data_IF_112084810435
#
_entry.id   IF_112084810435
#
_cell.length_a   1.000
_cell.length_b   1.000
_cell.length_c   1.000
_cell.angle_alpha   90.00
_cell.angle_beta   90.00
_cell.angle_gamma   90.00
#
_symmetry.space_group_name_H-M   'P 1'
#
loop_
_entity.id
_entity.type
_entity.pdbx_description
1 polymer ?
#
# COMPACT_ATOMS: atom_id res chain seq x y z
N UNK A 1 34.25 14.60 -19.99
CA UNK A 1 33.77 13.38 -20.39
C UNK A 1 33.63 12.35 -18.88
N UNK A 2 34.56 13.19 -18.21
CA UNK A 2 34.85 12.24 -16.80
C UNK A 2 33.30 12.13 -16.25
N UNK A 3 32.82 13.52 -15.72
CA UNK A 3 31.26 13.43 -14.95
C UNK A 3 29.95 12.62 -15.51
N UNK A 4 30.30 12.41 -17.00
CA UNK A 4 29.76 11.30 -17.21
C UNK A 4 29.54 9.96 -17.14
N UNK A 5 30.84 9.29 -16.99
CA UNK A 5 31.07 8.24 -16.68
C UNK A 5 30.95 7.75 -14.86
N UNK A 6 31.19 8.77 -14.41
CA UNK A 6 31.04 8.93 -13.11
C UNK A 6 29.60 8.52 -12.69
N UNK A 7 28.39 9.49 -13.43
CA UNK A 7 27.11 9.00 -13.21
C UNK A 7 26.57 7.75 -13.13
N UNK A 8 27.08 7.49 -14.36
CA UNK A 8 26.83 6.01 -14.99
C UNK A 8 27.29 5.03 -14.11
N UNK A 9 28.70 4.74 -13.23
CA UNK A 9 29.18 3.77 -12.47
C UNK A 9 28.11 4.33 -11.19
N UNK A 10 28.05 5.43 -10.52
CA UNK A 10 26.81 5.52 -9.42
C UNK A 10 25.65 4.76 -9.53
N UNK A 11 25.00 4.53 -11.06
CA UNK A 11 23.65 4.02 -11.26
C UNK A 11 23.72 2.70 -10.72
N UNK A 12 24.96 2.01 -11.24
CA UNK A 12 25.37 0.85 -11.33
C UNK A 12 25.11 -0.06 -9.60
N UNK A 13 25.34 0.57 -8.78
CA UNK A 13 25.61 0.26 -7.22
C UNK A 13 24.40 0.85 -6.33
N UNK A 14 23.24 0.87 -6.66
CA UNK A 14 22.20 2.29 -6.15
C UNK A 14 21.52 0.69 -5.34
N UNK A 15 21.62 0.16 -4.07
CA UNK A 15 20.82 -0.91 -3.36
C UNK A 15 19.50 -0.60 -3.70
N UNK A 16 18.32 -1.73 -4.02
CA UNK A 16 17.21 -1.57 -4.63
C UNK A 16 16.75 -3.14 -4.88
N UNK A 17 15.68 -3.23 -4.64
CA UNK A 17 15.03 -4.39 -4.68
C UNK A 17 13.87 -4.21 -6.51
N UNK A 18 13.84 -5.73 -7.12
CA UNK A 18 13.75 -6.14 -8.32
C UNK A 18 12.05 -6.53 -8.10
N UNK A 19 11.11 -6.15 -7.84
CA UNK A 19 9.38 -6.41 -8.30
C UNK A 19 9.24 -6.94 -9.45
N UNK A 20 8.23 -7.47 -9.38
CA UNK A 20 7.35 -7.63 -10.67
C UNK A 20 6.42 -6.62 -10.70
N UNK A 21 5.82 -6.16 -11.63
CA UNK A 21 5.45 -5.14 -12.16
C UNK A 21 3.86 -5.14 -11.32
N UNK A 22 3.23 -6.43 -10.94
CA UNK A 22 2.14 -6.27 -10.05
C UNK A 22 2.52 -5.98 -8.39
N UNK A 23 3.69 -6.51 -8.14
CA UNK A 23 4.25 -6.21 -6.46
C UNK A 23 4.67 -4.79 -6.90
N UNK A 24 4.77 -3.93 -7.74
CA UNK A 24 5.18 -2.77 -7.64
C UNK A 24 4.35 -2.03 -7.71
N UNK A 25 2.98 -2.38 -8.93
CA UNK A 25 2.25 -1.44 -8.68
C UNK A 25 1.10 -1.64 -6.84
N UNK A 26 1.28 -2.38 -6.77
CA UNK A 26 0.61 -2.88 -5.31
C UNK A 26 1.64 -2.14 -3.98
N UNK A 27 2.93 -1.74 -4.29
CA UNK A 27 3.70 -0.90 -3.27
C UNK A 27 3.87 0.51 -3.46
N UNK A 28 3.62 0.73 -5.07
CA UNK A 28 3.53 2.15 -5.25
C UNK A 28 2.11 2.74 -4.69
N UNK A 29 1.18 1.80 -5.02
CA UNK A 29 -0.30 2.23 -4.83
C UNK A 29 -0.51 2.71 -6.05
N UNK A 30 -0.44 2.00 -7.30
CA UNK A 30 -0.95 2.90 -8.63
C UNK A 30 -0.96 1.57 -9.71
N UNK A 31 -1.95 1.63 -10.33
CA UNK A 31 -2.41 0.96 -11.35
C UNK A 31 -0.84 0.20 -11.95
N UNK A 32 -1.19 -1.18 -13.05
CA UNK A 32 -0.18 -1.52 -13.71
C UNK A 32 0.28 -0.70 -14.72
N UNK A 33 -1.09 0.09 -15.55
CA UNK A 33 -1.19 0.24 -16.86
C UNK A 33 -0.01 1.50 -16.69
N UNK A 34 -0.39 2.42 -15.36
CA UNK A 34 0.33 3.43 -14.99
C UNK A 34 2.33 3.39 -15.20
N UNK A 35 2.18 1.93 -14.72
CA UNK A 35 3.86 1.23 -14.53
C UNK A 35 3.88 0.75 -15.99
N UNK A 36 3.22 0.52 -16.59
CA UNK A 36 3.69 0.16 -18.06
C UNK A 36 3.58 1.71 -19.13
N UNK A 37 3.19 2.37 -18.83
CA UNK A 37 3.51 3.66 -19.49
C UNK A 37 4.43 4.15 -18.82
N UNK A 38 5.28 4.21 -17.94
CA UNK A 38 6.21 4.57 -17.23
C UNK A 38 7.52 4.14 -17.88
N UNK A 39 7.19 2.74 -17.68
CA UNK A 39 7.93 1.68 -18.50
C UNK A 39 8.30 1.88 -19.70
N UNK A 40 7.67 2.10 -20.61
CA UNK A 40 7.60 2.54 -22.42
C UNK A 40 8.36 3.91 -22.20
N UNK A 41 7.99 4.90 -21.08
CA UNK A 41 8.59 6.62 -21.55
C UNK A 41 9.80 6.30 -20.54
N UNK A 42 10.72 5.14 -20.57
CA UNK A 42 11.76 4.76 -19.77
C UNK A 42 12.36 5.82 -18.75
N UNK A 43 11.02 6.05 -18.02
CA UNK A 43 10.71 7.08 -16.65
C UNK A 43 11.05 5.69 -15.32
N UNK A 44 11.41 4.65 -15.35
CA UNK A 44 11.27 4.09 -14.45
C UNK A 44 12.99 2.67 -15.26
N UNK A 45 13.63 2.39 -14.22
CA UNK A 45 14.29 1.28 -14.27
C UNK A 45 13.60 -0.34 -14.18
N UNK A 46 13.78 -0.97 -15.45
CA UNK A 46 12.89 -2.04 -15.99
C UNK A 46 13.51 -3.00 -16.59
N UNK A 47 13.68 -4.16 -16.67
CA UNK A 47 13.79 -5.37 -16.96
C UNK A 47 12.78 -6.38 -17.30
N UNK A 48 13.16 -6.65 -18.50
CA UNK A 48 11.90 -7.82 -18.93
C UNK A 48 13.08 -9.46 -18.65
N UNK A 49 11.94 -10.34 -17.85
CA UNK A 49 13.08 -11.52 -17.27
C UNK A 49 11.70 -12.43 -17.55
N UNK A 50 12.10 -13.73 -18.48
CA UNK A 50 11.05 -15.18 -18.11
C UNK A 50 9.79 -14.51 -18.36
N UNK A 51 9.46 -13.47 -19.25
CA UNK A 51 8.25 -13.23 -20.06
C UNK A 51 7.21 -11.97 -19.37
N UNK A 52 8.51 -11.57 -18.24
CA UNK A 52 7.69 -10.93 -16.94
C UNK A 52 8.30 -9.33 -16.95
N UNK A 53 7.37 -8.25 -16.59
CA UNK A 53 8.30 -7.29 -16.50
C UNK A 53 8.71 -6.91 -14.83
N UNK A 54 10.13 -6.89 -14.36
CA UNK A 54 10.66 -6.25 -13.61
C UNK A 54 10.62 -4.85 -13.25
N UNK A 55 10.10 -4.10 -12.16
CA UNK A 55 10.46 -2.98 -11.90
C UNK A 55 11.76 -2.89 -10.56
N UNK A 56 12.88 -2.29 -11.30
CA UNK A 56 13.42 -1.47 -9.78
C UNK A 56 13.35 -0.60 -9.05
N UNK A 57 12.97 -0.81 -7.64
CA UNK A 57 12.49 -0.02 -6.87
C UNK A 57 13.85 0.41 -5.48
N UNK A 58 14.31 1.62 -5.38
CA UNK A 58 15.20 1.90 -4.46
C UNK A 58 14.90 1.07 -3.00
N UNK A 59 16.08 1.16 -2.36
CA UNK A 59 15.96 0.52 -0.75
C UNK A 59 15.26 1.40 -0.12
N UNK A 60 15.58 2.76 0.23
CA UNK A 60 14.68 3.74 0.98
C UNK A 60 13.48 3.44 0.45
N UNK A 61 13.04 3.79 -0.01
CA UNK A 61 11.47 3.85 -1.38
C UNK A 61 10.73 2.60 -0.44
N UNK A 62 11.58 1.23 -0.75
CA UNK A 62 11.18 0.28 -0.73
C UNK A 62 10.66 -0.09 0.83
N UNK A 63 11.44 0.15 1.64
CA UNK A 63 11.35 0.34 3.18
C UNK A 63 9.95 1.14 3.85
N UNK A 64 10.26 2.90 3.13
CA UNK A 64 9.29 3.60 3.55
C UNK A 64 7.97 2.84 3.14
N UNK A 65 7.32 2.50 2.05
CA UNK A 65 6.41 2.33 1.57
C UNK A 65 6.04 0.82 2.54
N UNK A 66 6.70 -0.29 2.71
CA UNK A 66 6.63 -1.02 3.55
C UNK A 66 6.27 -1.08 4.82
N UNK A 67 6.77 0.40 5.84
CA UNK A 67 6.69 0.51 6.88
C UNK A 67 5.07 0.96 6.67
N UNK A 68 4.76 1.93 5.78
CA UNK A 68 3.42 2.63 5.57
C UNK A 68 2.35 1.58 5.56
N UNK A 69 2.66 0.66 4.69
CA UNK A 69 1.71 -0.28 4.47
C UNK A 69 1.12 -1.58 5.84
N UNK A 70 2.51 -1.85 6.53
CA UNK A 70 2.40 -2.21 7.91
C UNK A 70 1.39 -1.27 8.87
N UNK A 71 1.63 0.10 9.20
CA UNK A 71 0.73 1.24 9.94
C UNK A 71 -0.72 1.12 9.47
N UNK A 72 -0.85 1.14 7.96
CA UNK A 72 -2.10 1.02 7.87
C UNK A 72 -2.60 -0.33 7.99
N UNK A 73 -2.20 -1.40 7.65
CA UNK A 73 -2.77 -2.76 8.28
C UNK A 73 -3.14 -2.78 9.92
N UNK A 74 -1.78 -2.29 10.61
CA UNK A 74 -2.34 -1.99 11.68
C UNK A 74 -3.65 -1.08 12.19
N UNK A 75 -3.69 0.09 11.91
CA UNK A 75 -4.58 0.97 11.99
C UNK A 75 -6.28 0.77 11.63
N UNK A 76 -6.19 -0.38 10.33
CA UNK A 76 -7.57 -0.89 9.79
C UNK A 76 -7.89 -2.03 11.09
N UNK A 77 -6.99 -3.11 11.36
CA UNK A 77 -7.47 -3.58 12.44
C UNK A 77 -8.09 -2.59 13.79
N UNK A 78 -7.52 -2.11 14.29
CA UNK A 78 -7.68 -0.98 15.00
C UNK A 78 -8.88 -0.53 15.19
N UNK A 79 -9.38 -0.10 14.01
CA UNK A 79 -10.55 0.49 13.64
C UNK A 79 -11.91 -0.14 13.37
N UNK A 80 -11.30 -1.54 12.74
CA UNK A 80 -12.45 -3.11 12.84
C UNK A 80 -12.98 -3.21 14.24
N UNK A 81 -11.84 -3.47 15.23
CA UNK A 81 -12.48 -3.31 16.78
C UNK A 81 -13.34 -2.24 17.39
N UNK A 82 -12.81 -1.19 16.93
CA UNK A 82 -13.99 0.08 17.50
C UNK A 82 -15.16 0.16 16.97
N UNK A 83 -15.31 -0.26 15.74
CA UNK A 83 -16.51 -0.90 14.97
C UNK A 83 -17.40 -1.80 15.50
N UNK A 84 -16.84 -2.82 16.19
CA UNK A 84 -17.63 -4.23 16.30
C UNK A 84 -17.74 -3.82 17.43
N UNK A 85 -17.40 -2.69 18.79
CA UNK A 85 -17.73 -2.42 19.65
C UNK A 85 -18.74 -1.32 19.85
N UNK A 86 -19.06 -0.25 18.78
CA UNK A 86 -19.78 0.52 18.41
C UNK A 86 -20.91 -0.37 17.88
N UNK A 87 -21.21 -0.86 17.58
CA UNK A 87 -21.95 -1.85 16.93
C UNK A 87 -22.80 -2.77 17.80
N UNK A 88 -21.95 -3.51 18.96
CA UNK A 88 -22.61 -3.58 20.10
C UNK A 88 -23.34 -2.75 21.18
N UNK A 89 -22.62 -2.01 21.34
CA UNK A 89 -23.27 -0.74 22.19
C UNK A 89 -24.70 0.15 21.61
N UNK A 90 -24.74 0.04 20.34
CA UNK A 90 -26.07 0.41 19.47
C UNK A 90 -26.93 -0.73 19.73
N UNK A 91 -26.50 -1.75 19.51
CA UNK A 91 -27.53 -3.70 20.12
C UNK A 91 -28.14 -3.17 21.37
N UNK A 92 -26.94 -2.75 22.15
CA UNK A 92 -27.40 -2.59 23.78
C UNK A 92 -28.37 -1.12 23.93
N UNK A 93 -28.22 -0.56 23.30
CA UNK A 93 -29.06 0.96 23.86
C UNK A 93 -30.72 0.31 22.79
N UNK A 94 -30.78 0.13 21.78
CA UNK A 94 -31.79 0.12 21.04
C UNK A 94 -32.82 -1.17 21.95
N UNK A 95 -32.42 -2.32 22.71
CA UNK A 95 -32.61 -3.02 23.80
C UNK A 95 -33.30 -2.59 24.64
N UNK A 96 -32.88 -1.60 25.00
CA UNK A 96 -33.02 -0.35 25.96
C UNK A 96 -33.90 -0.01 25.91
N UNK A 97 -34.27 1.23 24.39
CA UNK A 97 -35.49 1.69 24.36
C UNK A 97 -36.56 0.97 24.09
N UNK A 98 -36.55 -0.06 23.27
CA UNK A 98 -37.55 -0.60 23.47
C UNK A 98 -38.31 -1.64 24.52
N UNK A 99 -37.68 -1.87 25.91
CA UNK A 99 -37.94 -1.96 27.06
C UNK A 99 -38.25 -0.48 27.25
N UNK A 100 -38.43 0.69 27.81
CA UNK A 100 -38.34 1.57 27.78
C UNK A 100 -39.56 1.89 27.18
N UNK A 101 -39.68 1.63 25.95
CA UNK A 101 -41.51 2.03 25.40
C UNK A 101 -42.19 1.37 25.53
N UNK A 102 -42.21 -0.30 25.41
CA UNK A 102 -42.88 -1.05 26.34
C UNK A 102 -43.65 -0.54 27.71
N UNK A 103 -42.28 -0.12 28.69
CA UNK A 103 -43.15 0.13 29.98
C UNK A 103 -43.55 1.31 29.96
N UNK A 104 -43.48 2.64 29.01
CA UNK A 104 -44.31 3.69 28.92
C UNK A 104 -45.45 3.46 28.68
N UNK A 105 -46.03 2.76 27.47
CA UNK A 105 -47.12 2.32 26.91
C UNK A 105 -47.95 1.20 27.34
N UNK A 106 -47.66 1.06 28.76
CA UNK A 106 -48.34 0.18 29.23
C UNK A 106 -48.89 0.93 30.83
#
# INVERSE_FOLDING_TARGET
MAKKLSARIKEINEPGHWLKLNEAAQLLQTSEITLRRKLKSGKIRSQFRDGKYYIFIKDDLYKEKKEDIIQFESYLKEKEIELRELKKQIIDQKILIEILEKKLNL
#
